data_IF_267726104716
#
_entry.id   IF_267726104716
#
_cell.length_a   1.000
_cell.length_b   1.000
_cell.length_c   1.000
_cell.angle_alpha   90.00
_cell.angle_beta   90.00
_cell.angle_gamma   90.00
#
_symmetry.space_group_name_H-M   'P 1'
#
loop_
_entity.id
_entity.type
_entity.pdbx_description
1 polymer ?
#
# COMPACT_ATOMS: atom_id res chain seq x y z
N UNK A 1 31.39 38.47 -9.40
CA UNK A 1 31.01 37.81 -10.20
C UNK A 1 30.20 36.61 -9.30
N UNK A 2 31.35 35.60 -8.59
CA UNK A 2 31.26 34.41 -7.72
C UNK A 2 30.27 34.49 -7.23
N UNK A 3 29.85 35.78 -6.19
CA UNK A 3 29.24 35.64 -5.02
C UNK A 3 27.83 35.61 -5.67
N UNK A 4 27.03 36.33 -6.66
CA UNK A 4 26.13 36.13 -7.41
C UNK A 4 25.36 35.08 -8.34
N UNK A 5 26.78 34.04 -8.79
CA UNK A 5 26.86 32.78 -9.29
C UNK A 5 26.28 31.69 -8.01
N UNK A 6 26.90 31.81 -6.78
CA UNK A 6 26.60 30.79 -5.83
C UNK A 6 25.13 31.46 -5.06
N UNK A 7 25.17 32.27 -4.92
CA UNK A 7 23.51 33.01 -4.70
C UNK A 7 22.12 32.45 -5.69
N UNK A 8 22.82 32.55 -7.25
CA UNK A 8 21.47 31.57 -7.74
C UNK A 8 21.74 30.54 -8.23
N UNK A 9 22.43 29.63 -7.77
CA UNK A 9 22.97 28.09 -7.70
C UNK A 9 21.70 27.76 -6.60
N UNK A 10 22.06 28.43 -5.27
CA UNK A 10 21.23 27.94 -4.19
C UNK A 10 19.32 28.42 -4.51
N UNK A 11 19.44 29.41 -5.19
CA UNK A 11 18.01 29.65 -5.79
C UNK A 11 17.37 29.13 -6.16
N UNK A 12 18.07 28.52 -6.77
CA UNK A 12 17.66 27.68 -8.41
C UNK A 12 17.67 25.87 -7.82
N UNK A 13 18.12 25.74 -6.65
CA UNK A 13 18.00 24.37 -5.87
C UNK A 13 17.21 24.53 -5.27
N UNK A 14 16.56 25.68 -4.37
CA UNK A 14 15.71 25.50 -3.66
C UNK A 14 14.36 25.68 -4.45
N UNK A 15 14.07 26.10 -5.42
CA UNK A 15 13.01 26.22 -6.29
C UNK A 15 12.85 24.49 -7.13
N UNK A 16 14.05 24.13 -7.54
CA UNK A 16 14.10 22.83 -7.86
C UNK A 16 13.29 21.74 -7.08
N UNK A 17 13.50 22.04 -5.48
CA UNK A 17 12.80 21.49 -4.55
C UNK A 17 11.31 21.50 -3.47
N UNK A 18 11.20 22.87 -4.10
CA UNK A 18 9.68 23.36 -3.77
C UNK A 18 9.01 22.98 -5.10
N UNK A 19 9.48 22.27 -6.16
CA UNK A 19 8.76 22.27 -7.56
C UNK A 19 8.69 20.53 -7.20
N UNK A 20 9.72 19.80 -6.82
CA UNK A 20 9.19 18.54 -6.51
C UNK A 20 8.14 18.18 -5.65
N UNK A 21 8.17 18.94 -3.99
CA UNK A 21 7.37 19.06 -3.21
C UNK A 21 6.11 19.21 -3.64
N UNK A 22 5.51 20.15 -4.28
CA UNK A 22 4.09 20.62 -4.85
C UNK A 22 3.91 19.68 -5.79
N UNK A 23 4.73 18.69 -6.46
CA UNK A 23 4.52 17.93 -7.82
C UNK A 23 3.72 16.28 -7.02
N UNK A 24 4.38 16.16 -5.69
CA UNK A 24 4.47 15.34 -4.69
C UNK A 24 2.62 15.48 -4.31
N UNK A 25 2.82 16.84 -3.87
CA UNK A 25 1.39 17.16 -3.38
C UNK A 25 0.18 16.94 -4.47
N UNK A 26 0.76 17.38 -5.30
CA UNK A 26 -0.69 17.48 -6.49
C UNK A 26 -0.62 15.89 -6.88
N UNK A 27 0.00 15.05 -7.00
CA UNK A 27 0.18 13.70 -7.19
C UNK A 27 -1.04 12.86 -6.18
N UNK A 28 -0.39 13.26 -4.92
CA UNK A 28 -1.71 12.86 -3.53
C UNK A 28 -3.00 13.36 -3.22
N UNK A 29 -3.17 14.86 -3.97
CA UNK A 29 -4.56 15.32 -4.91
C UNK A 29 -5.63 14.61 -5.36
N UNK A 30 -4.51 14.39 -6.32
CA UNK A 30 -5.11 13.92 -7.32
C UNK A 30 -6.05 12.49 -7.20
N UNK A 31 -4.90 11.77 -6.60
CA UNK A 31 -5.45 10.09 -6.22
C UNK A 31 -6.51 10.42 -5.22
N UNK A 32 -6.22 11.66 -4.02
CA UNK A 32 -7.65 11.65 -3.42
C UNK A 32 -8.98 12.31 -3.98
N UNK A 33 -8.84 12.44 -4.50
CA UNK A 33 -10.08 13.18 -6.04
C UNK A 33 -10.90 11.94 -6.47
N UNK A 34 -9.76 11.10 -7.47
CA UNK A 34 -10.35 9.70 -7.69
C UNK A 34 -10.78 8.83 -6.88
N UNK A 35 -10.28 8.57 -5.54
CA UNK A 35 -10.68 7.47 -4.41
C UNK A 35 -12.20 8.93 -3.99
N UNK A 36 -12.06 9.44 -3.51
CA UNK A 36 -13.38 10.27 -3.29
C UNK A 36 -14.44 10.29 -4.33
N UNK A 37 -14.15 10.43 -5.74
CA UNK A 37 -15.03 10.16 -6.68
C UNK A 37 -15.60 8.72 -6.93
N UNK A 38 -15.15 7.58 -6.65
CA UNK A 38 -15.46 6.43 -6.69
C UNK A 38 -16.24 5.91 -5.09
N UNK A 39 -16.00 6.68 -4.11
CA UNK A 39 -16.47 6.27 -2.94
C UNK A 39 -17.81 7.14 -3.21
N UNK A 40 -17.62 8.74 -3.73
CA UNK A 40 -19.57 9.09 -4.12
C UNK A 40 -20.15 9.08 -5.19
N UNK A 41 -19.85 8.06 -5.98
CA UNK A 41 -20.31 7.55 -7.58
C UNK A 41 -21.07 6.36 -6.70
N UNK A 42 -20.79 5.73 -5.71
CA UNK A 42 -21.38 4.24 -5.32
C UNK A 42 -21.72 3.92 -4.28
N UNK A 43 -21.85 5.33 -3.29
CA UNK A 43 -23.17 5.10 -2.54
C UNK A 43 -22.81 4.02 -1.25
N UNK A 44 -21.53 4.35 -1.18
CA UNK A 44 -21.06 3.19 0.34
C UNK A 44 -20.46 1.52 -0.13
N UNK A 45 -20.98 1.41 -1.72
CA UNK A 45 -20.38 -0.11 -2.08
C UNK A 45 -19.16 -0.15 -2.42
N UNK A 46 -18.00 0.67 -1.56
CA UNK A 46 -17.13 0.16 -1.60
C UNK A 46 -15.74 0.30 -0.85
N UNK A 47 -15.63 -0.17 0.85
CA UNK A 47 -15.45 -0.27 1.69
C UNK A 47 -13.89 -0.41 1.63
N UNK A 48 -13.12 -0.80 1.01
CA UNK A 48 -12.04 -1.16 1.28
C UNK A 48 -10.95 0.43 0.44
N UNK A 49 -12.16 1.08 -0.86
CA UNK A 49 -11.92 2.44 -0.99
C UNK A 49 -11.94 3.76 0.00
N UNK A 50 -13.00 3.52 0.52
CA UNK A 50 -12.97 4.23 1.52
C UNK A 50 -12.60 4.15 2.94
N UNK A 51 -11.78 2.98 3.50
CA UNK A 51 -10.89 2.88 4.23
C UNK A 51 -9.63 3.57 4.28
N UNK A 52 -8.78 3.00 2.88
CA UNK A 52 -7.74 3.59 2.28
C UNK A 52 -7.24 5.25 2.21
N UNK A 53 -8.38 5.88 1.82
CA UNK A 53 -9.22 7.41 1.85
C UNK A 53 -9.21 7.73 3.60
N UNK A 54 -9.79 7.37 4.15
CA UNK A 54 -9.99 7.52 5.49
C UNK A 54 -9.00 7.66 6.36
N UNK A 55 -8.00 6.50 6.22
CA UNK A 55 -6.64 6.05 6.41
C UNK A 55 -5.38 6.67 5.89
N UNK A 56 -5.60 7.67 4.90
CA UNK A 56 -4.61 7.96 4.27
C UNK A 56 -3.36 7.37 3.38
N UNK A 57 -3.63 6.12 3.56
CA UNK A 57 -2.42 5.32 2.40
C UNK A 57 -2.40 5.76 1.33
N UNK A 58 -0.81 6.03 0.92
CA UNK A 58 -0.18 6.46 -0.34
C UNK A 58 -1.15 5.29 -1.62
N UNK A 59 -0.91 6.10 -2.64
CA UNK A 59 -0.61 5.20 -4.06
C UNK A 59 0.36 3.73 -4.21
N UNK A 60 1.47 3.90 -3.99
CA UNK A 60 2.48 3.27 -3.94
C UNK A 60 2.53 2.37 -2.61
N UNK A 61 1.82 2.49 -1.40
CA UNK A 61 1.57 1.56 -0.33
C UNK A 61 0.50 0.28 -0.55
N UNK A 62 -0.73 1.39 -1.36
CA UNK A 62 -1.99 0.36 -1.84
C UNK A 62 -1.35 -0.12 -3.01
N UNK A 63 -0.85 -0.15 -3.68
CA UNK A 63 -0.26 -0.92 -4.84
C UNK A 63 0.85 -2.24 -4.26
N UNK A 64 1.77 -2.03 -3.34
CA UNK A 64 2.31 -2.75 -2.45
C UNK A 64 1.49 -3.92 -1.66
N UNK A 65 0.61 -3.28 -1.25
CA UNK A 65 -0.58 -4.28 -0.68
C UNK A 65 -1.52 -5.19 -1.66
N UNK A 66 -1.50 -4.86 -2.63
CA UNK A 66 -2.06 -5.35 -3.45
C UNK A 66 -1.04 -6.43 -4.26
N UNK A 67 -0.11 -5.99 -4.34
CA UNK A 67 0.66 -7.34 -4.90
C UNK A 67 1.33 -8.14 -4.04
N UNK A 68 1.52 -8.15 -2.32
CA UNK A 68 1.58 -8.82 -1.44
C UNK A 68 0.07 -10.10 -1.39
N UNK A 69 -0.83 -9.37 -1.87
CA UNK A 69 -2.09 -10.13 -1.58
C UNK A 69 -2.75 -10.84 -2.81
N UNK A 70 -1.87 -10.41 -4.28
CA UNK A 70 -1.67 -11.17 -5.33
C UNK A 70 -0.78 -12.50 -5.06
N UNK A 71 0.19 -11.86 -4.35
CA UNK A 71 1.20 -13.08 -4.26
C UNK A 71 0.73 -14.64 -3.41
N UNK A 72 -0.29 -14.33 -2.21
CA UNK A 72 -0.59 -14.66 -1.35
C UNK A 72 -1.62 -15.73 -2.07
N UNK A 73 -2.26 -15.05 -2.58
CA UNK A 73 -3.17 -16.51 -3.67
C UNK A 73 -2.54 -17.51 -4.61
N UNK A 74 -1.91 -16.70 -5.42
CA UNK A 74 -0.91 -17.46 -6.07
C UNK A 74 0.16 -18.63 -4.90
N UNK A 75 0.70 -18.41 -3.60
CA UNK A 75 0.88 -19.33 -2.85
C UNK A 75 0.19 -20.17 -2.24
N UNK A 76 -1.32 -19.80 -1.88
CA UNK A 76 -2.47 -20.63 -1.16
C UNK A 76 -2.86 -21.46 -2.41
N UNK A 77 -3.21 -21.18 -3.68
CA UNK A 77 -3.10 -22.15 -5.13
C UNK A 77 -2.14 -23.29 -4.97
N UNK A 78 -0.33 -22.98 -4.18
CA UNK A 78 0.59 -23.80 -4.35
C UNK A 78 1.47 -23.36 -5.87
N UNK A 79 0.86 -22.20 -6.46
CA UNK A 79 1.94 -22.00 -7.74
C UNK A 79 3.35 -21.31 -7.03
N UNK A 80 4.04 -21.66 -8.34
CA UNK A 80 5.56 -20.99 -7.78
C UNK A 80 5.67 -19.91 -8.04
N UNK A 81 6.18 -18.83 -6.97
CA UNK A 81 6.04 -17.48 -7.14
C UNK A 81 7.40 -17.00 -7.68
N UNK A 82 7.76 -16.13 -8.71
CA UNK A 82 8.55 -15.51 -8.62
C UNK A 82 10.03 -15.14 -7.66
N UNK A 83 10.75 -15.36 -8.02
CA UNK A 83 12.23 -14.80 -7.26
C UNK A 83 12.61 -13.46 -7.08
N UNK A 84 11.96 -12.17 -7.99
CA UNK A 84 12.04 -11.47 -7.85
C UNK A 84 10.77 -11.04 -6.49
N UNK A 85 10.08 -11.33 -6.21
CA UNK A 85 9.28 -11.06 -5.25
C UNK A 85 10.07 -10.80 -4.05
N UNK A 86 11.50 -11.48 -3.74
CA UNK A 86 12.28 -11.82 -2.74
C UNK A 86 13.27 -10.53 -2.47
N UNK A 87 12.88 -9.20 -3.72
CA UNK A 87 13.43 -8.23 -3.71
C UNK A 87 12.94 -6.87 -3.45
N UNK A 88 11.57 -7.69 -3.16
CA UNK A 88 10.68 -6.41 -2.62
C UNK A 88 11.17 -5.58 -1.57
N UNK A 89 11.08 -4.34 -0.83
CA UNK A 89 11.59 -3.71 0.18
C UNK A 89 10.48 -4.32 1.78
N UNK A 90 9.70 -5.57 1.42
CA UNK A 90 9.11 -5.45 2.65
C UNK A 90 9.37 -7.14 2.56
N UNK A 91 9.04 -7.74 3.74
CA UNK A 91 9.26 -9.21 4.48
C UNK A 91 8.25 -10.08 3.48
N UNK A 92 8.83 -10.94 2.65
CA UNK A 92 7.98 -11.92 1.48
C UNK A 92 9.15 -13.32 1.96
N UNK A 93 9.76 -13.31 2.67
CA UNK A 93 10.50 -14.45 3.27
C UNK A 93 9.41 -15.74 3.66
N UNK A 94 8.38 -15.61 4.31
CA UNK A 94 7.03 -16.09 4.74
C UNK A 94 6.44 -17.47 3.14
N UNK A 95 6.47 -16.44 2.15
CA UNK A 95 5.81 -16.62 0.95
C UNK A 95 6.98 -17.81 0.02
N UNK A 96 8.10 -17.90 0.57
CA UNK A 96 8.79 -18.96 -0.13
C UNK A 96 8.68 -20.20 1.06
N UNK A 97 8.38 -19.84 2.44
CA UNK A 97 8.58 -21.16 2.92
C UNK A 97 7.54 -22.13 2.48
N UNK A 98 7.59 -23.60 2.87
CA UNK A 98 7.25 -24.86 2.98
C UNK A 98 6.07 -24.77 3.91
N UNK A 99 6.51 -23.76 5.23
CA UNK A 99 5.36 -23.58 6.21
C UNK A 99 3.59 -22.64 5.67
N UNK A 100 3.15 -23.34 6.50
CA UNK A 100 1.48 -22.53 6.00
C UNK A 100 1.76 -21.08 6.62
N UNK A 101 0.89 -19.96 5.71
CA UNK A 101 1.19 -18.61 6.14
C UNK A 101 0.34 -18.47 6.87
N UNK A 102 1.48 -17.51 8.44
CA UNK A 102 0.39 -17.27 9.43
C UNK A 102 0.32 -15.88 9.46
N UNK A 103 -0.93 -15.29 9.92
CA UNK A 103 -1.51 -14.25 10.09
C UNK A 103 -0.65 -13.17 10.09
N UNK A 104 0.31 -13.33 11.40
CA UNK A 104 1.12 -12.53 12.12
C UNK A 104 2.31 -12.37 10.79
N UNK A 105 2.55 -13.23 10.11
CA UNK A 105 3.79 -12.63 8.79
C UNK A 105 3.30 -12.38 8.20
N UNK A 106 1.81 -11.99 7.54
CA UNK A 106 1.05 -10.75 6.62
C UNK A 106 1.32 -9.44 7.40
N UNK A 107 0.83 -9.36 8.40
CA UNK A 107 0.53 -8.18 9.56
C UNK A 107 2.00 -7.86 9.64
N UNK A 108 3.04 -8.06 9.74
CA UNK A 108 4.57 -7.90 9.72
C UNK A 108 4.76 -6.73 8.23
N UNK A 109 4.36 -7.96 7.12
CA UNK A 109 4.77 -7.47 6.12
C UNK A 109 3.65 -5.87 6.09
N UNK A 110 2.53 -6.10 6.06
CA UNK A 110 1.59 -4.77 5.90
C UNK A 110 2.47 -3.44 6.54
N UNK A 111 2.55 -4.23 7.89
CA UNK A 111 3.49 -2.67 8.64
C UNK A 111 4.72 -2.22 8.00
N UNK A 112 5.33 -3.21 7.29
CA UNK A 112 6.92 -2.66 6.29
C UNK A 112 6.00 -2.21 5.38
N UNK A 113 5.05 -2.11 4.92
CA UNK A 113 4.41 -1.32 3.43
C UNK A 113 4.01 -0.02 3.92
N UNK A 114 2.88 -0.05 5.05
CA UNK A 114 2.34 1.17 5.78
C UNK A 114 2.29 0.75 7.07
N UNK A 115 3.57 2.02 8.17
CA UNK A 115 3.79 1.87 9.20
C UNK A 115 3.04 2.48 9.78
N UNK A 116 2.10 1.10 10.30
CA UNK A 116 0.32 1.77 11.41
C UNK A 116 0.89 1.25 12.40
N UNK A 117 1.31 1.53 13.49
CA UNK A 117 0.75 1.26 15.23
C UNK A 117 -0.33 0.07 15.52
N UNK A 118 -1.05 0.27 14.83
CA UNK A 118 -2.52 -0.19 15.16
C UNK A 118 -2.65 -1.67 14.58
N UNK A 119 -2.70 -2.43 15.17
CA UNK A 119 -2.80 -4.35 15.26
C UNK A 119 -4.73 -4.65 14.25
N UNK A 120 -5.14 -3.64 15.08
CA UNK A 120 -6.56 -3.56 14.64
C UNK A 120 -7.21 -3.03 13.44
N UNK A 121 -6.35 -2.25 12.87
CA UNK A 121 -5.92 -1.53 11.58
C UNK A 121 -5.96 -2.49 10.62
N UNK A 122 -5.14 -3.23 10.68
CA UNK A 122 -4.57 -4.05 9.54
C UNK A 122 -5.87 -5.44 9.54
N UNK A 123 -6.37 -5.80 10.68
CA UNK A 123 -7.55 -6.56 10.17
C UNK A 123 -8.68 -6.14 9.68
N UNK A 124 -8.94 -4.51 9.81
CA UNK A 124 -10.05 -3.95 9.13
C UNK A 124 -9.61 -3.40 7.77
N UNK A 125 -8.40 -3.38 7.30
CA UNK A 125 -8.25 -3.58 5.93
C UNK A 125 -7.81 -5.20 5.44
N UNK A 126 -8.01 -5.74 5.91
CA UNK A 126 -8.56 -7.36 5.37
C UNK A 126 -10.00 -7.12 5.51
N UNK A 127 -10.22 -6.94 6.18
CA UNK A 127 -12.23 -6.92 5.72
C UNK A 127 -12.96 -6.14 4.72
N UNK A 128 -12.29 -4.83 5.41
CA UNK A 128 -12.50 -3.71 3.97
C UNK A 128 -12.61 -4.58 2.64
N UNK A 129 -11.09 -5.46 2.43
CA UNK A 129 -10.54 -5.99 1.24
C UNK A 129 -11.75 -6.99 0.88
N UNK A 130 -11.89 -7.91 1.77
CA UNK A 130 -13.37 -9.27 1.83
C UNK A 130 -14.39 -8.73 1.20
N UNK A 131 -14.99 -7.06 1.90
CA UNK A 131 -16.60 -6.70 2.10
C UNK A 131 -16.75 -6.16 0.47
N UNK A 132 -15.45 -5.78 0.19
CA UNK A 132 -15.35 -5.12 -0.89
C UNK A 132 -15.11 -6.21 -2.54
N UNK A 133 -15.14 -7.47 -2.08
CA UNK A 133 -14.84 -8.92 -3.02
C UNK A 133 -13.75 -8.68 -3.70
N UNK A 134 -12.37 -8.01 -2.74
CA UNK A 134 -11.01 -8.29 -3.46
C UNK A 134 -10.47 -9.67 -2.50
N UNK A 135 -9.81 -10.51 -3.50
CA UNK A 135 -9.57 -11.77 -2.90
C UNK A 135 -9.74 -12.17 -2.10
N UNK A 136 -11.20 -12.29 -2.23
CA UNK A 136 -11.89 -12.96 -1.27
C UNK A 136 -11.22 -14.41 -0.44
N UNK A 137 -10.77 -15.45 -0.84
CA UNK A 137 -10.59 -16.62 -0.48
C UNK A 137 -9.19 -16.33 0.49
N UNK A 138 -8.00 -15.41 0.48
CA UNK A 138 -6.86 -15.06 0.91
C UNK A 138 -7.53 -14.36 2.01
N UNK A 139 -8.26 -13.65 1.84
CA UNK A 139 -9.18 -12.53 2.96
C UNK A 139 -9.60 -13.61 4.30
N UNK A 140 -10.62 -14.44 3.81
CA UNK A 140 -11.20 -15.59 4.55
C UNK A 140 -10.29 -16.32 4.87
N UNK A 141 -9.17 -17.01 4.45
CA UNK A 141 -7.78 -17.35 5.22
C UNK A 141 -7.49 -17.05 6.08
N UNK A 142 -6.71 -15.48 6.39
CA UNK A 142 -6.37 -14.93 6.78
C UNK A 142 -7.46 -14.69 8.31
N UNK A 143 -8.76 -14.20 8.15
CA UNK A 143 -9.36 -13.96 8.83
C UNK A 143 -9.84 -15.31 9.52
N UNK A 144 -9.81 -16.50 9.20
CA UNK A 144 -9.81 -17.80 10.16
C UNK A 144 -8.81 -17.67 11.11
N UNK A 145 -7.89 -17.15 10.81
CA UNK A 145 -6.58 -17.23 11.90
C UNK A 145 -6.55 -16.05 13.14
N UNK A 146 -7.35 -15.28 13.18
CA UNK A 146 -7.58 -13.93 13.95
C UNK A 146 -8.57 -14.29 15.23
#
# INVERSE_FOLDING_TARGET
MEQRLAELIELVSNQSNQILEMQEKINVLEDKVLRLSICKISNGNYPYYDFILSYGMTPDQQTRINRLFMALSEKLVGNRLPSGLKKEGYSTAFLFSDESIQLDDVKKAITNIWPVADDDLLLSLIKAMKDQGMQIEVCDYLLSQA
#
